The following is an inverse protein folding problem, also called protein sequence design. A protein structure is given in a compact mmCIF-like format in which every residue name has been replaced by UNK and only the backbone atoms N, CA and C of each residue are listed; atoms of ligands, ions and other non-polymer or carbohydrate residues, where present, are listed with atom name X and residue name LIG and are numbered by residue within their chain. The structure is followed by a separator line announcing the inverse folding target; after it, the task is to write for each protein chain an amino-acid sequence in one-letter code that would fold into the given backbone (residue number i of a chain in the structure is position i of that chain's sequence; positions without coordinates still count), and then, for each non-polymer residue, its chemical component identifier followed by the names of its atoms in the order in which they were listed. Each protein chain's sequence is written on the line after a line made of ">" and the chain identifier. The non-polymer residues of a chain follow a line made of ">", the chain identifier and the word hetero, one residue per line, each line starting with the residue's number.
data_IF_983321953347
#
_entry.id   IF_983321953347
#
_cell.length_a   1.000
_cell.length_b   1.000
_cell.length_c   1.000
_cell.angle_alpha   90.00
_cell.angle_beta   90.00
_cell.angle_gamma   90.00
#
_symmetry.space_group_name_H-M   'P 1'
#
loop_
_entity.id
_entity.type
_entity.pdbx_description
1 polymer ?
#
# COMPACT_ATOMS: atom_id res chain seq x y z
N UNK A 1 97.99 5.04 30.37
CA UNK A 1 97.49 5.80 31.80
C UNK A 1 95.89 5.35 31.04
N UNK A 2 95.10 4.91 32.11
CA UNK A 2 93.61 4.78 32.32
C UNK A 2 92.28 5.70 31.37
N UNK A 3 91.35 5.55 30.74
CA UNK A 3 90.17 4.72 31.06
C UNK A 3 89.43 4.59 30.15
N UNK A 4 88.67 3.49 29.60
CA UNK A 4 87.38 2.97 30.36
C UNK A 4 86.09 4.00 30.02
N UNK A 5 85.65 3.54 28.83
CA UNK A 5 84.30 2.65 28.40
C UNK A 5 82.94 2.41 29.18
N UNK A 6 81.87 2.69 28.45
CA UNK A 6 80.37 1.96 28.74
C UNK A 6 79.36 3.19 28.39
N UNK A 7 78.64 2.97 27.35
CA UNK A 7 76.96 3.00 26.86
C UNK A 7 76.29 2.30 28.03
N UNK A 8 75.08 2.33 28.14
CA UNK A 8 74.12 2.74 27.45
C UNK A 8 72.66 3.14 28.43
N UNK A 9 71.36 3.24 27.73
CA UNK A 9 70.05 3.62 27.95
C UNK A 9 69.11 4.73 28.19
N UNK A 10 68.37 4.62 27.27
CA UNK A 10 67.01 5.66 28.03
C UNK A 10 65.53 4.84 27.13
N UNK A 11 64.99 4.88 28.73
CA UNK A 11 63.36 4.25 28.86
C UNK A 11 62.80 5.11 29.20
N UNK A 12 61.37 5.54 28.89
CA UNK A 12 60.11 6.12 29.06
C UNK A 12 59.75 6.42 30.83
N UNK A 13 58.78 6.90 30.97
CA UNK A 13 58.32 7.48 32.08
C UNK A 13 58.20 9.16 32.71
N UNK A 14 57.31 9.77 32.09
CA UNK A 14 55.72 10.16 33.21
C UNK A 14 56.17 10.48 34.29
N UNK A 15 55.65 11.80 34.95
CA UNK A 15 55.20 12.82 36.17
C UNK A 15 54.47 13.53 35.54
N UNK A 16 53.59 13.81 37.22
CA UNK A 16 52.36 14.42 37.03
C UNK A 16 52.51 15.48 38.81
N UNK A 17 51.20 16.59 38.24
CA UNK A 17 51.20 17.59 39.39
C UNK A 17 51.05 18.52 39.10
N UNK A 18 50.01 19.44 39.12
CA UNK A 18 48.92 19.76 39.96
C UNK A 18 48.51 21.94 40.44
N UNK A 19 48.02 21.93 40.02
CA UNK A 19 47.40 23.53 40.90
C UNK A 19 47.73 24.73 40.16
N UNK A 20 46.30 25.13 39.45
CA UNK A 20 45.77 26.31 39.92
C UNK A 20 45.87 27.91 39.94
N UNK A 21 45.39 28.02 38.51
CA UNK A 21 44.22 29.16 38.93
C UNK A 21 43.28 29.78 37.56
N UNK A 22 41.96 29.98 37.91
CA UNK A 22 40.88 30.85 37.49
C UNK A 22 40.70 31.23 35.78
N UNK A 23 39.52 31.48 35.73
CA UNK A 23 39.11 32.28 34.26
C UNK A 23 38.91 31.72 33.15
N UNK A 24 38.18 31.20 32.33
CA UNK A 24 36.94 31.14 32.07
C UNK A 24 36.52 31.20 31.02
N UNK A 25 35.08 30.29 30.33
CA UNK A 25 33.95 29.95 29.69
C UNK A 25 34.79 30.26 28.12
N UNK A 26 34.63 28.73 27.52
CA UNK A 26 33.67 29.06 26.59
C UNK A 26 33.86 27.24 25.59
N UNK A 27 33.19 26.38 26.13
CA UNK A 27 33.25 25.41 25.08
C UNK A 27 31.73 24.63 24.79
N UNK A 28 31.24 24.64 23.39
CA UNK A 28 30.55 24.17 22.90
C UNK A 28 30.89 22.00 23.05
N UNK A 29 31.13 21.46 23.59
CA UNK A 29 31.24 20.31 22.84
C UNK A 29 29.66 19.34 22.51
N UNK A 30 30.40 18.74 21.36
CA UNK A 30 29.40 18.25 20.77
C UNK A 30 29.33 16.73 21.30
N UNK A 31 27.96 16.15 21.95
CA UNK A 31 27.57 14.86 22.27
C UNK A 31 26.51 14.21 21.54
N UNK A 32 27.47 13.05 20.38
CA UNK A 32 27.10 12.04 20.21
C UNK A 32 26.42 11.29 21.32
N UNK A 33 24.68 10.95 21.30
CA UNK A 33 24.61 9.79 21.95
C UNK A 33 23.59 9.40 21.05
N UNK A 34 23.61 8.03 21.05
CA UNK A 34 23.85 6.52 20.51
C UNK A 34 22.65 6.46 20.21
N UNK A 35 21.56 6.03 18.97
CA UNK A 35 20.09 6.00 18.93
C UNK A 35 19.09 4.35 19.86
N UNK A 36 18.84 4.34 19.94
CA UNK A 36 17.65 3.49 20.16
C UNK A 36 16.44 3.92 19.82
N UNK A 37 15.94 3.61 18.42
CA UNK A 37 14.71 3.55 17.98
C UNK A 37 14.25 2.06 17.76
N UNK A 38 13.25 1.98 18.45
CA UNK A 38 12.55 0.57 18.61
C UNK A 38 11.60 0.65 17.34
N UNK A 39 11.71 -0.10 16.46
CA UNK A 39 10.81 -0.79 15.53
C UNK A 39 8.92 -0.81 16.05
N UNK A 40 8.21 -0.23 15.12
CA UNK A 40 7.08 -1.64 14.93
C UNK A 40 6.93 -1.78 13.74
N UNK A 41 6.50 -2.99 13.44
CA UNK A 41 6.57 -3.57 12.19
C UNK A 41 5.20 -2.84 11.28
N UNK A 42 5.57 -3.09 10.12
CA UNK A 42 4.29 -2.84 9.36
C UNK A 42 3.77 -4.09 8.59
N UNK A 43 2.94 -4.43 9.56
CA UNK A 43 1.76 -5.49 8.95
C UNK A 43 0.57 -4.58 8.18
N UNK A 44 0.58 -5.25 6.93
CA UNK A 44 -0.34 -4.46 5.87
C UNK A 44 -1.48 -5.45 6.31
N UNK A 45 -2.54 -4.06 6.28
CA UNK A 45 -4.18 -4.37 5.50
C UNK A 45 -4.66 -4.02 4.59
N UNK A 46 -4.82 -4.60 3.91
CA UNK A 46 -5.64 -3.78 2.16
C UNK A 46 -7.46 -3.51 2.49
N UNK A 47 -7.77 -2.45 2.00
CA UNK A 47 -8.77 -1.57 1.52
C UNK A 47 -9.82 -2.23 2.23
N UNK A 48 -10.92 -1.12 2.26
CA UNK A 48 -12.26 -1.71 1.94
C UNK A 48 -13.18 -0.55 1.67
N UNK A 49 -13.04 -1.28 0.23
CA UNK A 49 -14.82 -0.28 -0.28
C UNK A 49 -16.01 -0.28 0.59
N UNK A 50 -16.20 0.73 0.24
CA UNK A 50 -18.10 1.01 0.85
C UNK A 50 -19.35 -0.39 0.38
N UNK A 51 -20.22 -0.75 1.00
CA UNK A 51 -21.39 -0.75 1.03
C UNK A 51 -22.28 -1.05 2.27
N UNK A 52 -22.88 0.89 2.62
CA UNK A 52 -24.38 0.59 2.50
C UNK A 52 -24.99 -0.79 1.86
N UNK A 53 -25.36 -1.93 2.84
CA UNK A 53 -26.42 -2.37 2.12
C UNK A 53 -27.98 -2.14 3.00
N UNK A 54 -28.91 -1.20 2.48
CA UNK A 54 -30.16 -1.32 2.81
C UNK A 54 -31.21 -2.67 2.87
N UNK A 55 -31.09 -3.05 4.22
CA UNK A 55 -32.03 -4.55 4.01
C UNK A 55 -33.31 -4.10 4.17
N UNK A 56 -34.14 -4.05 2.86
CA UNK A 56 -35.28 -4.30 2.64
C UNK A 56 -35.98 -5.92 3.10
N UNK A 57 -37.12 -6.24 3.69
CA UNK A 57 -37.77 -7.30 3.95
C UNK A 57 -38.17 -7.90 5.78
N UNK A 58 -39.35 -6.95 6.17
CA UNK A 58 -40.28 -7.99 6.55
C UNK A 58 -41.25 -7.46 7.57
N UNK A 59 -42.36 -7.63 6.69
CA UNK A 59 -43.72 -7.17 7.55
C UNK A 59 -44.26 -8.56 8.00
N UNK A 60 -43.85 -8.19 9.20
CA UNK A 60 -44.23 -9.24 10.18
C UNK A 60 -45.67 -8.93 10.31
N UNK A 61 -46.77 -10.09 10.05
CA UNK A 61 -48.21 -9.63 10.35
C UNK A 61 -48.43 -11.28 11.29
N UNK A 62 -48.28 -10.46 12.42
CA UNK A 62 -48.85 -11.41 14.10
C UNK A 62 -50.09 -12.02 13.51
N UNK A 63 -50.82 -12.92 12.82
CA UNK A 63 -51.83 -13.57 13.26
C UNK A 63 -52.33 -14.20 14.65
N UNK A 64 -53.13 -14.03 15.51
CA UNK A 64 -53.87 -14.76 16.50
C UNK A 64 -55.17 -15.64 15.70
N UNK A 65 -54.92 -17.01 15.19
CA UNK A 65 -55.77 -17.68 14.66
C UNK A 65 -57.14 -18.19 16.06
N UNK A 66 -58.14 -18.75 15.13
CA UNK A 66 -59.28 -19.53 15.37
C UNK A 66 -60.43 -18.92 16.60
N UNK A 67 -61.56 -19.55 16.15
CA UNK A 67 -62.22 -20.40 15.98
C UNK A 67 -63.72 -20.46 14.88
N UNK A 68 -63.57 -21.52 14.00
CA UNK A 68 -64.98 -21.98 13.49
C UNK A 68 -65.90 -22.45 14.35
N UNK A 69 -67.23 -21.93 14.43
CA UNK A 69 -68.29 -22.55 14.83
C UNK A 69 -69.50 -22.56 13.45
N UNK A 70 -69.55 -23.87 13.06
CA UNK A 70 -70.42 -23.99 12.18
C UNK A 70 -71.48 -24.81 12.93
N UNK A 71 -72.84 -24.60 11.83
CA UNK A 71 -73.92 -25.62 12.00
C UNK A 71 -75.34 -24.48 12.83
N UNK A 72 -76.51 -24.30 12.66
CA UNK A 72 -77.45 -25.48 12.08
C UNK A 72 -78.04 -24.55 11.50
N UNK A 73 -79.20 -25.41 10.42
CA UNK A 73 -79.98 -25.92 9.13
C UNK A 73 -80.96 -25.19 9.67
N UNK A 74 -82.19 -25.04 8.28
CA UNK A 74 -83.31 -24.72 8.45
C UNK A 74 -84.43 -25.90 8.44
N UNK A 75 -85.59 -25.26 8.70
CA UNK A 75 -86.87 -26.15 8.61
C UNK A 75 -87.62 -26.12 9.82
N UNK A 76 -89.03 -25.65 9.48
CA UNK A 76 -90.00 -25.74 10.19
C UNK A 76 -91.15 -24.73 10.06
N UNK A 77 -91.60 -25.74 8.67
CA UNK A 77 -93.06 -25.47 7.79
C UNK A 77 -94.14 -26.06 8.51
N UNK A 78 -94.53 -25.66 9.84
CA UNK A 78 -96.03 -26.45 10.26
C UNK A 78 -97.31 -25.19 9.89
N UNK A 79 -98.30 -25.78 8.87
CA UNK A 79 -98.84 -26.88 8.81
C UNK A 79 -100.26 -26.48 10.00
N UNK A 80 -101.04 -25.58 9.93
CA UNK A 80 -102.81 -26.08 10.25
C UNK A 80 -103.69 -25.68 9.50
N UNK A 81 -104.37 -26.58 8.80
CA UNK A 81 -105.56 -25.69 8.12
C UNK A 81 -106.53 -25.82 8.70
N UNK A 82 -107.53 -25.18 8.37
CA UNK A 82 -109.12 -24.62 8.52
C UNK A 82 -109.82 -24.45 7.21
N UNK A 83 -109.97 -24.81 6.54
CA UNK A 83 -110.83 -24.92 5.65
C UNK A 83 -112.43 -24.66 6.19
N UNK A 84 -113.22 -23.35 6.09
CA UNK A 84 -114.52 -23.79 6.47
C UNK A 84 -115.21 -23.32 4.91
N UNK A 85 -116.14 -23.92 4.07
CA UNK A 85 -117.68 -23.87 2.77
C UNK A 85 -117.50 -22.62 3.52
N UNK A 86 -118.61 -22.14 2.83
CA UNK A 86 -119.25 -21.94 1.53
C UNK A 86 -120.71 -20.54 1.52
N UNK A 87 -120.56 -20.02 0.21
CA UNK A 87 -121.50 -19.22 0.07
C UNK A 87 -121.44 -17.67 -0.46
N UNK A 88 -122.32 -17.34 -1.19
CA UNK A 88 -122.61 -16.22 -1.64
C UNK A 88 -121.66 -15.26 -2.47
N UNK A 89 -121.46 -15.56 -3.63
CA UNK A 89 -120.84 -14.57 -4.91
C UNK A 89 -121.85 -13.20 -4.65
N UNK A 90 -120.94 -12.41 -4.25
CA UNK A 90 -120.89 -11.02 -4.38
C UNK A 90 -120.47 -9.67 -3.31
N UNK A 91 -119.41 -10.63 -2.76
CA UNK A 91 -118.41 -9.35 -2.25
C UNK A 91 -117.08 -9.31 -2.34
N UNK A 92 -116.45 -10.30 -3.26
CA UNK A 92 -114.64 -10.59 -3.98
C UNK A 92 -114.26 -9.61 -4.33
N UNK A 93 -114.51 -8.66 -4.88
CA UNK A 93 -113.85 -8.05 -5.23
C UNK A 93 -113.39 -6.32 -4.28
N UNK A 94 -114.39 -6.20 -3.42
CA UNK A 94 -113.82 -5.47 -2.40
C UNK A 94 -112.66 -5.73 -1.32
N UNK A 95 -112.79 -7.33 -1.09
CA UNK A 95 -111.93 -7.89 -0.47
C UNK A 95 -110.29 -8.16 -0.99
N UNK A 96 -110.20 -8.60 -2.31
CA UNK A 96 -109.68 -8.39 -3.34
C UNK A 96 -108.72 -7.27 -3.64
N UNK A 97 -109.50 -6.32 -3.44
CA UNK A 97 -109.09 -4.92 -3.25
C UNK A 97 -108.25 -4.45 -2.41
N UNK A 98 -108.61 -4.94 -1.25
CA UNK A 98 -108.10 -4.78 0.56
C UNK A 98 -106.92 -5.23 0.69
N UNK A 99 -106.96 -6.48 0.06
CA UNK A 99 -105.56 -7.26 0.13
C UNK A 99 -104.30 -7.00 -0.93
N UNK A 100 -104.79 -6.44 -1.84
CA UNK A 100 -104.31 -5.70 -3.13
C UNK A 100 -103.37 -4.45 -2.51
N UNK A 101 -104.77 -3.64 -1.56
CA UNK A 101 -103.49 -2.70 -0.78
C UNK A 101 -103.23 -2.37 -0.20
N UNK A 102 -102.92 -3.60 0.94
CA UNK A 102 -102.92 -4.00 2.21
C UNK A 102 -100.95 -4.56 1.63
N UNK A 103 -101.05 -5.02 0.30
CA UNK A 103 -99.95 -5.58 -0.10
C UNK A 103 -99.26 -4.23 -0.58
N UNK A 104 -99.97 -2.84 -1.53
CA UNK A 104 -99.61 -2.05 -1.46
C UNK A 104 -98.61 -1.44 -0.60
N UNK A 105 -99.57 -1.31 0.63
CA UNK A 105 -98.99 -0.46 1.90
C UNK A 105 -97.87 -1.47 2.63
N UNK A 106 -97.55 -2.55 2.51
CA UNK A 106 -96.45 -2.98 2.76
C UNK A 106 -95.29 -2.55 1.91
N UNK A 107 -95.85 -2.85 0.61
CA UNK A 107 -94.60 -2.75 -0.52
C UNK A 107 -94.30 -1.27 -0.31
N UNK A 108 -94.94 -0.11 -0.03
CA UNK A 108 -94.52 1.22 0.55
C UNK A 108 -93.94 1.71 1.65
N UNK A 109 -94.24 0.91 2.26
CA UNK A 109 -93.55 0.61 4.10
C UNK A 109 -92.07 -0.09 3.75
N UNK A 110 -91.84 -0.86 3.14
CA UNK A 110 -90.37 -1.54 2.56
C UNK A 110 -89.64 -0.41 1.62
N UNK A 111 -90.30 -0.11 0.71
CA UNK A 111 -89.44 0.90 0.23
C UNK A 111 -89.44 2.37 0.98
N UNK A 112 -89.92 2.81 2.03
CA UNK A 112 -89.43 3.40 2.98
C UNK A 112 -88.34 3.38 3.96
N UNK A 113 -88.23 2.23 3.85
CA UNK A 113 -87.38 1.55 4.88
C UNK A 113 -86.14 1.40 3.92
N UNK A 114 -86.13 0.99 2.83
CA UNK A 114 -84.86 0.98 2.09
C UNK A 114 -84.11 2.50 2.01
N UNK A 115 -85.48 3.24 1.63
CA UNK A 115 -85.13 5.03 1.19
C UNK A 115 -84.10 5.48 2.67
N UNK A 116 -84.85 4.81 3.84
CA UNK A 116 -83.97 5.47 5.01
C UNK A 116 -82.21 4.51 5.04
N UNK A 117 -83.09 3.56 5.42
CA UNK A 117 -81.61 2.60 5.05
C UNK A 117 -80.21 2.82 4.22
N UNK A 118 -80.69 3.29 2.78
CA UNK A 118 -79.47 3.64 2.00
C UNK A 118 -79.23 4.80 2.28
N UNK A 119 -80.21 5.93 2.95
CA UNK A 119 -79.88 7.04 3.25
C UNK A 119 -78.73 7.48 4.08
N UNK A 120 -79.05 6.30 5.53
CA UNK A 120 -78.00 5.84 6.73
C UNK A 120 -76.41 5.54 5.88
N UNK A 121 -76.47 4.52 4.73
CA UNK A 121 -75.73 4.11 4.23
C UNK A 121 -74.38 4.87 3.68
N UNK A 122 -75.23 6.12 2.75
CA UNK A 122 -74.84 7.08 2.36
C UNK A 122 -74.20 8.11 3.42
N UNK A 123 -74.54 7.92 4.68
CA UNK A 123 -73.94 9.37 5.75
C UNK A 123 -72.99 8.19 5.98
N UNK A 124 -72.90 7.31 6.25
CA UNK A 124 -71.43 6.10 6.84
C UNK A 124 -70.59 6.16 5.59
N UNK A 125 -70.35 6.07 4.35
CA UNK A 125 -70.04 6.12 3.59
C UNK A 125 -69.11 7.81 3.15
N UNK A 126 -70.10 9.20 3.08
CA UNK A 126 -69.71 10.04 3.33
C UNK A 126 -68.29 10.01 5.01
N UNK A 127 -68.97 9.94 5.77
CA UNK A 127 -67.88 10.12 6.76
C UNK A 127 -67.19 9.20 7.27
N UNK A 128 -67.12 8.09 6.16
CA UNK A 128 -65.67 7.04 6.14
C UNK A 128 -64.94 8.11 5.16
N UNK A 129 -65.22 8.30 4.12
CA UNK A 129 -64.88 9.24 3.13
C UNK A 129 -63.62 10.33 3.81
N UNK A 130 -64.93 11.39 4.46
CA UNK A 130 -64.07 12.06 5.76
C UNK A 130 -63.41 11.96 6.68
N UNK A 131 -63.71 10.86 7.42
CA UNK A 131 -62.59 10.28 7.90
C UNK A 131 -61.07 9.61 7.56
N UNK A 132 -61.21 8.76 6.22
CA UNK A 132 -60.04 8.68 5.35
C UNK A 132 -58.82 10.17 4.80
N UNK A 133 -59.91 11.02 4.66
CA UNK A 133 -58.74 12.19 4.91
C UNK A 133 -57.36 12.58 5.50
N UNK A 134 -57.74 12.32 6.67
CA UNK A 134 -55.69 12.47 7.83
C UNK A 134 -54.91 11.42 7.04
N UNK A 135 -54.98 10.66 6.00
CA UNK A 135 -53.77 10.17 5.58
C UNK A 135 -53.11 11.13 4.35
N UNK A 136 -53.22 12.61 4.60
CA UNK A 136 -52.14 12.99 3.77
C UNK A 136 -50.70 12.51 3.90
N UNK A 137 -50.75 12.53 2.87
CA UNK A 137 -48.60 12.21 2.81
C UNK A 137 -48.02 12.81 4.05
N UNK A 138 -47.38 11.77 4.60
CA UNK A 138 -46.11 12.84 5.14
C UNK A 138 -45.27 13.70 4.36
N UNK A 139 -45.26 14.84 5.02
CA UNK A 139 -44.05 15.80 3.99
C UNK A 139 -42.87 15.52 3.69
N UNK A 140 -42.80 14.70 2.42
CA UNK A 140 -41.64 13.56 2.12
C UNK A 140 -40.34 14.69 1.51
N UNK A 141 -40.87 15.81 1.48
CA UNK A 141 -40.03 17.19 0.41
C UNK A 141 -38.84 17.18 1.45
N UNK A 142 -39.23 17.72 2.38
CA UNK A 142 -38.05 17.77 4.19
C UNK A 142 -37.69 17.07 4.00
N UNK A 143 -37.68 15.35 3.44
CA UNK A 143 -36.55 14.46 3.39
C UNK A 143 -35.54 14.89 2.18
N UNK A 144 -36.03 14.85 1.06
CA UNK A 144 -35.15 15.01 0.01
C UNK A 144 -34.61 15.84 0.13
N UNK A 145 -34.95 17.71 0.48
CA UNK A 145 -34.07 18.31 0.81
C UNK A 145 -32.70 18.14 1.65
N UNK A 146 -33.10 17.73 2.54
CA UNK A 146 -31.67 17.16 3.56
C UNK A 146 -31.03 15.97 2.81
N UNK A 147 -31.46 14.99 1.91
CA UNK A 147 -30.79 14.00 1.12
C UNK A 147 -29.85 14.51 0.13
N UNK A 148 -30.68 15.89 -0.17
CA UNK A 148 -29.54 16.97 -1.55
C UNK A 148 -28.75 17.37 -0.97
N UNK A 149 -28.99 18.29 0.30
CA UNK A 149 -28.06 19.20 1.35
C UNK A 149 -26.78 18.12 1.66
N UNK A 150 -27.29 16.68 1.88
CA UNK A 150 -26.35 15.71 2.46
C UNK A 150 -25.05 15.32 1.16
N UNK A 151 -25.54 15.15 0.11
CA UNK A 151 -25.00 14.72 -0.97
C UNK A 151 -24.23 15.90 -1.65
N UNK A 152 -24.50 16.82 -1.68
CA UNK A 152 -23.85 17.93 -1.79
C UNK A 152 -22.59 18.09 -0.96
N UNK A 153 -22.99 17.93 0.35
CA UNK A 153 -21.36 18.20 1.57
C UNK A 153 -20.89 16.97 1.27
N UNK A 154 -21.06 15.69 0.85
CA UNK A 154 -20.39 14.71 0.90
C UNK A 154 -19.43 14.49 -0.81
N UNK A 155 -19.81 15.33 -1.95
CA UNK A 155 -19.21 15.94 -3.11
C UNK A 155 -18.43 16.88 -2.65
N UNK A 156 -18.38 18.10 -1.82
CA UNK A 156 -17.63 18.74 -1.25
C UNK A 156 -16.43 18.41 -0.74
N UNK A 157 -16.89 17.88 -0.07
CA UNK A 157 -15.68 17.05 1.26
C UNK A 157 -15.25 16.01 0.44
N UNK A 158 -15.16 15.40 -0.27
CA UNK A 158 -14.69 14.84 -1.61
C UNK A 158 -13.59 15.12 -2.28
N UNK A 159 -14.12 16.45 -3.16
CA UNK A 159 -13.03 17.75 -3.57
C UNK A 159 -12.10 18.08 -2.54
N UNK A 160 -12.53 18.65 -1.66
CA UNK A 160 -11.36 19.16 -0.39
C UNK A 160 -10.79 17.75 0.00
N UNK A 161 -10.98 17.01 -0.06
CA UNK A 161 -10.06 15.78 0.49
C UNK A 161 -8.90 14.93 -1.12
N UNK A 162 -9.82 15.44 -1.94
CA UNK A 162 -8.76 15.09 -3.47
C UNK A 162 -7.62 16.59 -3.38
N UNK A 163 -8.00 17.46 -2.63
CA UNK A 163 -7.20 19.20 -2.59
C UNK A 163 -5.84 18.50 -1.75
N UNK A 164 -6.79 17.88 -0.73
CA UNK A 164 -5.59 17.87 0.78
C UNK A 164 -4.47 17.03 -0.07
N UNK A 165 -5.22 15.82 -0.80
CA UNK A 165 -3.81 14.72 -1.12
C UNK A 165 -3.15 15.87 -1.58
N UNK A 166 -3.66 15.97 -2.86
CA UNK A 166 -2.58 17.11 -3.61
C UNK A 166 -1.55 18.06 -2.73
N UNK A 167 -2.43 18.42 -2.01
CA UNK A 167 -1.13 19.39 -0.97
C UNK A 167 -0.21 18.57 -0.15
N UNK A 168 -0.46 17.43 0.23
CA UNK A 168 -0.10 16.44 1.23
C UNK A 168 1.31 16.02 -0.06
N UNK A 169 1.11 15.52 -1.12
CA UNK A 169 1.78 15.08 -1.81
C UNK A 169 3.03 16.08 -2.78
N UNK A 170 2.27 17.40 -2.66
CA UNK A 170 3.45 18.57 -3.16
C UNK A 170 4.38 18.83 -2.31
N UNK A 171 3.58 18.52 -0.89
CA UNK A 171 4.86 18.83 0.08
C UNK A 171 5.35 18.07 0.59
N UNK A 172 5.52 17.02 0.48
CA UNK A 172 6.19 15.35 0.37
C UNK A 172 7.49 15.76 -1.08
N UNK A 173 7.07 16.03 -2.03
CA UNK A 173 7.99 16.13 -3.18
C UNK A 173 8.69 17.32 -2.51
N UNK A 174 8.51 18.05 -2.42
CA UNK A 174 9.50 19.87 -1.79
C UNK A 174 10.20 19.13 -0.56
N UNK A 175 9.78 18.52 0.12
CA UNK A 175 10.75 17.88 1.34
C UNK A 175 11.36 16.91 0.78
N UNK A 176 11.34 16.18 -0.51
CA UNK A 176 12.57 14.96 -0.56
C UNK A 176 13.25 15.97 -1.80
N UNK A 177 13.03 17.08 -2.47
CA UNK A 177 13.88 18.11 -3.47
C UNK A 177 14.70 18.54 -2.26
N UNK A 178 14.40 19.53 -0.89
CA UNK A 178 15.07 20.14 -0.15
C UNK A 178 15.87 19.04 1.12
N UNK A 179 15.61 17.52 1.06
CA UNK A 179 16.54 16.92 1.96
C UNK A 179 17.54 16.08 0.85
N UNK A 180 17.36 16.34 -1.10
CA UNK A 180 18.23 16.02 -1.99
C UNK A 180 19.53 16.78 -2.01
N UNK A 181 18.63 18.25 -2.05
CA UNK A 181 19.93 19.52 -2.02
C UNK A 181 20.41 19.64 -0.85
N UNK A 182 20.14 19.15 0.41
CA UNK A 182 20.65 19.45 1.78
C UNK A 182 21.91 18.26 1.69
N UNK A 183 21.51 17.00 1.26
CA UNK A 183 22.53 16.08 1.33
C UNK A 183 23.74 16.26 0.44
N UNK A 184 23.26 16.93 -0.52
CA UNK A 184 24.54 17.56 -2.06
C UNK A 184 25.22 18.48 -0.93
N UNK A 185 24.74 19.98 -0.96
CA UNK A 185 25.61 20.70 -0.08
C UNK A 185 26.28 20.55 0.85
N UNK A 186 25.57 19.20 2.19
CA UNK A 186 26.44 18.94 2.80
C UNK A 186 27.62 17.78 2.65
N UNK A 187 27.94 17.13 1.43
CA UNK A 187 29.00 16.83 1.01
C UNK A 187 29.57 17.37 0.14
N UNK A 188 29.41 18.80 -0.48
CA UNK A 188 30.41 19.62 -0.97
C UNK A 188 30.84 20.30 0.24
N UNK A 189 30.14 20.86 1.17
CA UNK A 189 30.90 21.05 2.47
C UNK A 189 31.84 20.44 3.04
N UNK A 190 31.78 18.58 3.10
CA UNK A 190 32.82 17.94 3.86
C UNK A 190 34.08 18.35 2.59
N UNK A 191 33.45 17.88 1.64
CA UNK A 191 34.66 17.99 0.71
C UNK A 191 35.61 19.69 0.71
N UNK A 192 35.10 20.37 0.87
CA UNK A 192 35.92 21.99 0.87
C UNK A 192 36.29 21.54 2.75
N UNK A 193 35.90 21.01 3.20
CA UNK A 193 36.26 20.89 5.02
C UNK A 193 37.63 19.97 5.10
N UNK A 194 37.76 19.27 4.67
CA UNK A 194 38.61 17.98 4.54
C UNK A 194 39.89 18.92 3.77
N UNK A 195 39.74 20.00 2.32
CA UNK A 195 40.44 19.84 1.72
C UNK A 195 41.06 21.81 2.55
N UNK A 196 40.18 22.36 3.03
CA UNK A 196 40.84 23.57 3.87
C UNK A 196 42.21 22.84 5.23
N UNK A 197 41.14 21.39 5.92
CA UNK A 197 41.93 21.08 6.97
C UNK A 197 43.18 20.52 6.33
N UNK A 198 43.69 19.79 4.64
CA UNK A 198 44.72 19.48 3.96
C UNK A 198 45.75 20.82 3.96
N UNK A 199 45.31 21.95 3.24
CA UNK A 199 45.71 23.23 3.45
C UNK A 199 46.33 23.89 5.19
N UNK A 200 45.70 23.15 5.81
CA UNK A 200 46.41 24.12 7.24
C UNK A 200 47.47 23.11 7.26
N UNK A 201 47.30 21.34 7.20
CA UNK A 201 48.77 21.26 7.52
C UNK A 201 49.74 20.83 6.62
N UNK A 202 49.51 21.41 5.29
CA UNK A 202 50.67 22.20 4.70
C UNK A 202 51.05 23.18 4.91
N UNK A 203 50.43 24.47 5.15
CA UNK A 203 50.91 25.70 6.18
C UNK A 203 51.93 25.17 7.45
N UNK A 204 51.35 24.41 8.35
CA UNK A 204 52.23 23.98 9.70
C UNK A 204 53.11 23.25 9.45
N UNK A 205 53.02 22.36 8.35
CA UNK A 205 54.37 21.34 7.79
C UNK A 205 55.53 22.83 7.27
N UNK A 206 54.71 23.35 6.23
CA UNK A 206 55.77 24.86 6.00
C UNK A 206 56.45 25.68 6.80
N UNK A 207 55.70 25.97 7.89
CA UNK A 207 55.85 26.89 8.77
C UNK A 207 56.89 26.09 9.69
N UNK A 208 56.90 24.50 9.62
CA UNK A 208 57.83 24.01 10.71
C UNK A 208 59.10 24.08 9.68
N UNK A 209 59.16 24.02 8.15
CA UNK A 209 60.14 23.75 7.18
C UNK A 209 61.31 25.64 7.44
N UNK A 210 60.31 26.21 7.38
CA UNK A 210 60.62 27.58 7.42
C UNK A 210 61.73 27.90 8.72
N UNK A 211 61.18 27.46 9.87
CA UNK A 211 61.81 27.61 11.22
C UNK A 211 63.23 26.81 11.42
N UNK A 212 63.55 25.81 10.64
CA UNK A 212 64.41 24.40 10.46
C UNK A 212 65.39 25.51 9.69
N UNK A 213 64.23 25.94 8.39
CA UNK A 213 65.73 26.75 7.84
C UNK A 213 66.07 28.01 8.03
N UNK A 214 65.32 29.00 9.08
CA UNK A 214 65.82 29.99 9.79
C UNK A 214 67.45 30.09 11.22
N UNK A 215 66.47 28.59 11.50
CA UNK A 215 67.57 28.07 12.73
C UNK A 215 68.92 27.60 11.87
N UNK A 216 69.32 27.04 10.68
CA UNK A 216 70.41 27.06 10.01
C UNK A 216 70.89 28.14 10.02
N UNK A 217 70.55 29.24 9.16
CA UNK A 217 70.78 30.84 9.07
C UNK A 217 71.33 31.13 10.09
N UNK A 218 70.48 31.02 11.09
CA UNK A 218 71.51 31.57 12.58
C UNK A 218 72.72 31.15 12.67
N UNK A 219 72.61 29.49 12.89
CA UNK A 219 73.93 28.73 13.03
C UNK A 219 74.94 28.78 12.50
N UNK A 220 74.91 29.56 10.98
CA UNK A 220 75.83 29.70 10.05
C UNK A 220 76.20 30.93 9.92
N UNK A 221 75.54 31.83 10.76
CA UNK A 221 75.81 32.94 11.00
C UNK A 221 76.72 33.44 12.30
N UNK A 222 76.22 32.57 13.82
CA UNK A 222 77.15 32.37 14.63
C UNK A 222 78.31 31.83 14.26
N UNK A 223 78.80 30.93 13.25
CA UNK A 223 79.79 30.58 13.00
C UNK A 223 80.50 31.54 12.18
N UNK A 224 79.89 31.85 11.13
CA UNK A 224 80.98 33.08 10.42
C UNK A 224 81.84 34.10 11.32
N UNK A 225 80.57 34.70 12.35
CA UNK A 225 81.26 35.50 13.51
C UNK A 225 82.29 35.35 14.18
N UNK A 226 82.14 33.30 14.74
CA UNK A 226 82.96 33.42 15.11
C UNK A 226 84.35 33.24 14.46
N UNK A 227 84.34 32.32 13.79
CA UNK A 227 85.59 32.40 12.30
C UNK A 227 86.22 33.60 12.43
N UNK A 228 85.31 34.92 12.03
CA UNK A 228 86.25 36.10 12.02
C UNK A 228 87.01 36.85 13.53
N UNK A 229 85.92 36.19 14.49
CA UNK A 229 86.59 36.89 15.19
C UNK A 229 87.98 36.00 16.02
N UNK A 230 87.51 35.06 15.68
CA UNK A 230 88.96 34.02 15.55
C UNK A 230 90.14 34.48 14.83
N UNK A 231 89.70 35.06 13.53
CA UNK A 231 90.86 35.48 12.59
C UNK A 231 91.09 36.43 12.65
N UNK A 232 90.57 37.84 13.66
CA UNK A 232 91.07 38.77 14.06
C UNK A 232 91.78 38.92 15.16
N UNK A 233 91.38 37.85 16.35
CA UNK A 233 92.31 37.75 17.53
C UNK A 233 94.00 36.79 16.59
N UNK A 234 93.66 36.17 15.87
CA UNK A 234 94.66 34.99 15.43
C UNK A 234 95.59 36.45 14.33
N UNK A 235 95.26 37.40 13.73
CA UNK A 235 95.77 38.57 12.97
C UNK A 235 96.51 39.92 13.85
N UNK A 236 95.85 39.86 15.45
CA UNK A 236 96.33 41.02 16.12
C UNK A 236 97.87 39.92 16.59
N UNK A 237 97.11 38.63 17.45
CA UNK A 237 98.95 38.16 17.99
C UNK A 237 99.64 37.99 16.97
N UNK A 238 99.70 38.11 15.97
CA UNK A 238 100.64 38.13 14.70
C UNK A 238 101.33 39.00 15.00
N UNK A 239 100.28 40.35 14.66
CA UNK A 239 100.85 41.37 14.79
C UNK A 239 101.46 41.98 16.24
N UNK A 240 100.83 41.65 17.02
CA UNK A 240 101.80 41.79 18.82
C UNK A 240 103.07 41.03 18.62
N UNK A 241 103.11 39.52 17.87
CA UNK A 241 104.22 39.30 17.87
C UNK A 241 105.21 39.88 17.27
N UNK A 242 104.85 40.08 15.46
CA UNK A 242 105.65 41.30 14.69
C UNK A 242 105.43 42.87 15.50
N UNK A 243 105.37 43.42 16.79
CA UNK A 243 105.10 44.35 17.03
C UNK A 243 107.32 45.19 16.91
N UNK A 244 106.93 45.80 16.19
CA UNK A 244 107.90 47.04 15.90
C UNK A 244 109.67 46.73 16.36
N UNK A 245 109.71 45.42 15.95
CA UNK A 245 111.30 44.95 16.51
C UNK A 245 111.52 44.01 15.42
N UNK A 246 111.42 43.86 14.38
CA UNK A 246 112.35 42.89 13.01
C UNK A 246 112.73 43.80 12.07
N UNK A 247 114.07 44.68 12.15
CA UNK A 247 114.96 44.24 11.20
C UNK A 247 115.34 42.35 11.02
N UNK A 248 114.87 41.67 10.40
CA UNK A 248 115.07 40.42 10.23
C UNK A 248 116.81 40.41 9.89
N UNK A 249 118.18 40.32 10.89
CA UNK A 249 119.04 39.91 10.38
C UNK A 249 118.91 38.51 9.97
N UNK A 250 119.20 37.66 8.94
CA UNK A 250 119.29 36.18 8.85
C UNK A 250 120.37 35.60 9.66
N UNK A 251 120.17 35.14 10.85
CA UNK A 251 120.92 34.90 11.72
C UNK A 251 120.33 32.89 11.30
N UNK A 252 121.65 32.11 10.39
CA UNK A 252 121.69 30.91 9.70
C UNK A 252 121.80 29.81 10.70
N UNK A 253 121.08 29.52 11.37
CA UNK A 253 120.63 28.32 12.13
C UNK A 253 121.24 26.85 11.47
N UNK A 254 121.95 26.22 12.32
CA UNK A 254 122.70 24.89 11.30
C UNK A 254 122.04 24.54 10.40
N UNK A 255 122.10 23.74 9.38
CA UNK A 255 121.65 23.78 7.93
C UNK A 255 120.45 22.92 8.20
N UNK A 256 119.41 23.39 8.20
CA UNK A 256 118.18 22.52 8.13
C UNK A 256 118.07 21.72 6.90
N UNK A 257 118.38 20.79 6.40
CA UNK A 257 118.61 19.27 5.21
C UNK A 257 116.91 20.20 4.38
N UNK A 258 117.01 21.19 3.77
CA UNK A 258 116.29 21.74 2.83
C UNK A 258 115.41 20.94 2.08
N UNK A 259 115.98 20.08 1.30
CA UNK A 259 115.65 18.55 0.42
C UNK A 259 114.40 17.75 1.79
N UNK A 260 114.79 17.73 2.60
CA UNK A 260 113.40 17.02 3.80
C UNK A 260 112.71 18.09 4.28
N UNK A 261 112.12 19.45 4.21
CA UNK A 261 111.50 20.01 4.43
C UNK A 261 110.63 20.45 2.98
N UNK A 262 111.43 20.05 1.90
CA UNK A 262 110.49 20.49 0.61
C UNK A 262 110.04 19.02 0.10
N UNK A 263 110.57 18.16 0.90
CA UNK A 263 110.03 16.54 0.13
C UNK A 263 108.91 16.15 1.38
N UNK A 264 108.93 16.75 2.62
CA UNK A 264 107.68 16.60 3.70
C UNK A 264 106.70 17.63 3.15
N UNK A 265 107.12 18.61 2.57
CA UNK A 265 106.10 19.79 2.08
C UNK A 265 105.35 19.12 0.69
N UNK A 266 106.41 18.21 -0.40
CA UNK A 266 105.67 18.02 -1.29
C UNK A 266 104.48 16.47 -0.87
N UNK A 267 105.06 15.39 0.21
CA UNK A 267 104.26 14.56 0.97
C UNK A 267 103.12 15.13 0.97
N UNK A 268 103.23 16.23 1.98
CA UNK A 268 101.85 16.70 3.26
C UNK A 268 101.04 17.09 1.40
N UNK A 269 101.13 17.54 0.29
CA UNK A 269 100.18 18.27 -0.92
C UNK A 269 99.94 17.26 -1.58
N UNK A 270 100.74 15.82 -1.85
CA UNK A 270 100.12 14.74 -2.24
C UNK A 270 98.98 14.07 -1.77
N UNK A 271 99.24 13.81 -0.25
CA UNK A 271 98.69 13.44 0.21
C UNK A 271 97.23 14.23 0.52
N UNK A 272 96.95 15.53 0.75
CA UNK A 272 95.72 16.57 0.28
C UNK A 272 95.19 16.66 -0.82
N UNK A 273 95.90 16.39 -1.89
CA UNK A 273 95.42 15.86 -3.15
C UNK A 273 94.83 14.40 -3.75
N UNK A 274 95.35 13.61 -2.99
CA UNK A 274 95.62 12.55 -3.12
C UNK A 274 93.67 12.02 -1.69
N UNK A 275 93.55 12.92 -0.67
CA UNK A 275 92.47 12.84 -0.03
C UNK A 275 91.52 13.40 -0.79
N UNK A 276 91.82 14.15 -1.25
CA UNK A 276 90.94 15.44 -2.18
C UNK A 276 89.96 14.73 -3.37
N UNK A 277 90.78 13.66 -4.37
CA UNK A 277 90.65 13.05 -4.97
C UNK A 277 89.13 12.01 -4.82
N UNK A 278 90.14 10.79 -3.51
CA UNK A 278 89.28 10.44 -2.68
C UNK A 278 87.55 10.94 -2.17
N UNK A 279 87.68 11.86 -1.73
CA UNK A 279 86.67 12.34 -0.83
C UNK A 279 85.86 12.96 -2.44
N UNK A 280 85.99 13.43 -3.26
CA UNK A 280 85.77 13.48 -4.32
C UNK A 280 85.15 12.47 -5.38
N UNK A 281 85.58 11.78 -5.51
CA UNK A 281 84.60 10.27 -5.67
C UNK A 281 83.80 9.65 -5.12
N UNK A 282 84.04 9.44 -3.60
CA UNK A 282 83.46 9.06 -2.94
C UNK A 282 82.04 9.99 -2.84
N UNK A 283 82.11 11.56 -3.13
CA UNK A 283 80.87 12.10 -2.68
C UNK A 283 80.12 12.01 -4.11
N UNK A 284 81.24 11.64 -5.46
CA UNK A 284 80.01 11.55 -6.84
C UNK A 284 79.80 9.88 -6.92
N UNK A 285 80.21 8.94 -5.93
CA UNK A 285 79.38 8.05 -5.67
C UNK A 285 78.08 7.42 -4.82
N UNK A 286 78.26 8.18 -4.14
CA UNK A 286 77.27 8.65 -2.96
C UNK A 286 76.10 9.74 -3.87
N UNK A 287 76.31 10.33 -4.50
CA UNK A 287 75.28 11.12 -5.22
C UNK A 287 74.86 10.09 -6.44
N UNK A 288 75.50 9.46 -7.07
CA UNK A 288 75.26 8.60 -8.30
C UNK A 288 74.55 7.05 -7.72
N UNK A 289 75.09 6.87 -6.71
CA UNK A 289 73.80 5.56 -5.70
C UNK A 289 72.66 6.21 -5.32
N UNK A 290 72.69 7.74 -4.30
CA UNK A 290 71.41 8.00 -4.38
C UNK A 290 70.47 8.45 -5.68
N UNK A 291 70.90 9.01 -6.69
CA UNK A 291 70.25 9.46 -7.89
C UNK A 291 69.42 7.78 -8.53
N UNK A 292 70.47 6.76 -8.79
CA UNK A 292 69.89 5.28 -8.88
C UNK A 292 68.89 4.65 -7.67
N UNK A 293 68.61 4.60 -6.63
CA UNK A 293 68.09 4.55 -5.78
C UNK A 293 66.62 4.99 -6.26
N UNK A 294 66.70 6.60 -5.82
CA UNK A 294 65.19 7.21 -6.59
C UNK A 294 64.63 7.33 -7.96
N UNK A 295 65.99 6.47 -8.86
CA UNK A 295 65.46 5.99 -10.24
C UNK A 295 64.44 4.98 -9.81
N UNK A 296 65.19 4.08 -9.40
CA UNK A 296 64.36 2.66 -9.15
C UNK A 296 62.98 2.52 -7.93
N UNK A 297 63.42 3.61 -7.23
CA UNK A 297 62.11 3.49 -6.32
C UNK A 297 60.74 4.33 -7.27
N UNK A 298 60.82 5.39 -8.06
CA UNK A 298 59.85 5.82 -9.01
C UNK A 298 59.74 5.10 -9.78
N UNK A 299 60.30 4.00 -10.44
CA UNK A 299 60.32 3.29 -11.50
C UNK A 299 59.01 2.30 -11.05
N UNK A 300 59.72 1.44 -9.62
CA UNK A 300 58.47 0.88 -8.91
C UNK A 300 56.94 1.53 -8.47
N UNK A 301 57.12 2.34 -7.94
CA UNK A 301 56.13 3.21 -7.54
C UNK A 301 54.82 3.51 -9.67
N UNK A 302 55.57 4.16 -10.24
CA UNK A 302 54.85 3.94 -11.29
C UNK A 302 54.45 2.51 -12.12
N UNK A 303 55.45 1.19 -11.87
CA UNK A 303 54.56 0.06 -12.33
C UNK A 303 54.03 -0.07 -11.05
N UNK A 304 53.37 -0.04 -10.32
CA UNK A 304 52.60 0.12 -9.06
C UNK A 304 51.45 0.46 -9.57
N UNK A 305 51.66 1.79 -9.78
CA UNK A 305 50.49 2.51 -10.20
C UNK A 305 49.86 1.99 -11.58
N UNK A 306 50.34 1.76 -12.19
CA UNK A 306 50.34 1.18 -13.45
C UNK A 306 49.47 -0.17 -13.50
N UNK A 307 49.92 -1.31 -12.80
CA UNK A 307 49.09 -2.20 -12.43
C UNK A 307 47.88 -2.34 -11.57
N UNK A 308 47.31 -1.13 -11.10
CA UNK A 308 46.74 -0.46 -9.87
C UNK A 308 45.65 0.12 -11.35
N UNK A 309 46.09 0.78 -12.66
CA UNK A 309 45.14 1.05 -13.41
C UNK A 309 44.72 -0.24 -13.87
N UNK A 310 45.39 -1.12 -14.39
CA UNK A 310 44.98 -2.10 -15.03
C UNK A 310 43.74 -2.95 -14.33
N UNK A 311 43.93 -3.27 -13.32
CA UNK A 311 43.32 -3.34 -12.50
C UNK A 311 41.45 -3.14 -12.45
N UNK A 312 41.79 -1.80 -11.93
CA UNK A 312 40.70 -1.00 -12.00
C UNK A 312 40.09 -0.89 -13.90
N UNK A 313 40.65 -0.97 -14.85
CA UNK A 313 40.33 -1.04 -15.97
C UNK A 313 39.18 -2.39 -15.64
N UNK A 314 39.84 -3.43 -15.36
CA UNK A 314 39.63 -4.93 -15.95
C UNK A 314 38.17 -4.69 -14.52
N UNK A 315 38.33 -4.31 -13.61
CA UNK A 315 37.01 -4.78 -12.44
C UNK A 315 35.71 -3.54 -13.17
N UNK A 316 35.98 -2.61 -14.20
CA UNK A 316 35.26 -1.73 -14.70
C UNK A 316 34.48 -2.65 -16.08
N UNK A 317 35.51 -3.39 -16.62
CA UNK A 317 34.86 -4.07 -17.76
C UNK A 317 34.05 -5.20 -17.20
N UNK A 318 34.55 -5.98 -15.91
CA UNK A 318 33.56 -7.00 -15.25
C UNK A 318 32.17 -6.43 -14.67
N UNK A 319 32.30 -5.29 -14.34
CA UNK A 319 30.99 -4.77 -13.84
C UNK A 319 30.16 -4.29 -14.44
N UNK A 320 30.76 -3.90 -15.90
CA UNK A 320 29.74 -3.37 -17.74
C UNK A 320 29.12 -4.57 -18.13
N UNK A 321 29.85 -5.91 -17.78
CA UNK A 321 29.06 -7.10 -18.28
C UNK A 321 28.70 -8.03 -17.57
N UNK A 322 28.12 -7.44 -15.76
CA UNK A 322 27.65 -8.07 -14.71
C UNK A 322 26.47 -7.39 -15.10
N UNK A 323 26.36 -5.66 -14.99
CA UNK A 323 24.87 -4.67 -15.12
C UNK A 323 24.36 -4.96 -16.45
N UNK A 324 25.24 -5.24 -17.77
CA UNK A 324 24.30 -6.20 -19.35
C UNK A 324 23.40 -7.14 -18.85
N UNK A 325 24.32 -8.41 -18.02
CA UNK A 325 23.84 -9.06 -17.57
C UNK A 325 22.52 -9.05 -17.11
N UNK A 326 22.53 -8.32 -16.31
CA UNK A 326 21.24 -8.31 -15.08
C UNK A 326 19.95 -7.60 -15.74
N UNK A 327 20.58 -6.27 -16.74
CA UNK A 327 19.79 -6.04 -17.78
C UNK A 327 18.82 -7.47 -18.65
N UNK A 328 20.26 -7.63 -19.19
CA UNK A 328 19.43 -9.14 -19.94
C UNK A 328 18.34 -9.87 -19.42
N UNK A 329 18.59 -10.32 -17.49
CA UNK A 329 17.80 -10.92 -17.00
C UNK A 329 16.33 -10.35 -16.58
N UNK A 330 16.57 -9.00 -16.17
CA UNK A 330 15.46 -8.18 -15.91
C UNK A 330 14.20 -8.21 -17.41
N UNK A 331 14.93 -8.00 -18.29
CA UNK A 331 14.14 -7.96 -19.67
C UNK A 331 13.53 -9.33 -20.14
N UNK A 332 14.03 -10.34 -19.84
CA UNK A 332 13.08 -11.75 -19.85
C UNK A 332 12.46 -12.06 -18.75
N UNK A 333 12.70 -11.36 -17.35
CA UNK A 333 11.44 -11.56 -16.44
C UNK A 333 10.25 -10.35 -16.83
N UNK A 334 10.67 -9.15 -17.26
CA UNK A 334 9.29 -8.24 -17.79
C UNK A 334 8.37 -9.00 -18.96
N UNK A 335 9.13 -9.59 -19.47
CA UNK A 335 8.87 -10.33 -20.80
C UNK A 335 7.73 -11.84 -20.35
N UNK A 336 8.29 -12.69 -19.67
CA UNK A 336 7.94 -13.66 -19.10
C UNK A 336 6.27 -13.61 -18.55
N UNK A 337 7.10 -12.25 -17.76
CA UNK A 337 5.51 -11.84 -16.98
C UNK A 337 4.51 -10.91 -17.51
N UNK A 338 4.97 -10.26 -18.50
CA UNK A 338 3.53 -9.73 -19.41
C UNK A 338 3.49 -10.81 -20.66
N UNK A 339 3.99 -11.81 -20.85
CA UNK A 339 2.95 -13.54 -20.95
C UNK A 339 2.17 -13.93 -20.45
N UNK A 340 2.46 -14.03 -19.23
CA UNK A 340 1.90 -14.60 -18.74
C UNK A 340 0.09 -13.95 -17.72
N UNK A 341 0.20 -12.49 -17.79
CA UNK A 341 -0.68 -11.58 -17.92
C UNK A 341 -1.76 -11.82 -19.07
N UNK A 342 -0.92 -11.86 -19.86
CA UNK A 342 -0.97 -11.73 -21.48
C UNK A 342 -2.19 -13.25 -21.43
N UNK A 343 -1.89 -13.94 -21.49
CA UNK A 343 -2.45 -15.62 -21.13
C UNK A 343 -3.38 -15.65 -20.36
N UNK A 344 -3.43 -14.99 -18.93
CA UNK A 344 -4.48 -15.33 -17.66
C UNK A 344 -5.64 -13.79 -18.51
N UNK A 345 -5.45 -13.18 -18.93
CA UNK A 345 -6.23 -12.44 -18.99
C UNK A 345 -7.02 -12.31 -20.23
N UNK A 346 -6.25 -13.38 -21.18
CA UNK A 346 -7.14 -14.03 -22.27
C UNK A 346 -8.33 -15.16 -21.79
N UNK A 347 -7.39 -15.98 -20.74
CA UNK A 347 -8.72 -17.07 -20.49
C UNK A 347 -9.64 -16.71 -19.75
N UNK A 348 -8.99 -15.38 -18.58
CA UNK A 348 -10.57 -14.41 -18.10
C UNK A 348 -11.64 -13.96 -19.31
N UNK A 349 -11.19 -13.26 -20.77
CA UNK A 349 -12.14 -12.98 -21.15
C UNK A 349 -12.47 -13.88 -21.69
N UNK A 350 -12.16 -15.09 -21.96
CA UNK A 350 -12.83 -16.36 -22.71
C UNK A 350 -13.66 -16.85 -21.54
N UNK A 351 -13.42 -17.32 -20.44
CA UNK A 351 -14.54 -17.20 -18.71
C UNK A 351 -15.64 -16.02 -19.37
N UNK A 352 -15.28 -15.25 -18.95
CA UNK A 352 -16.63 -14.29 -19.46
C UNK A 352 -17.12 -14.66 -20.14
N UNK A 353 -16.79 -14.99 -21.49
CA UNK A 353 -17.72 -14.79 -22.63
C UNK A 353 -18.91 -16.30 -22.78
N UNK A 354 -18.37 -17.11 -21.73
CA UNK A 354 -18.92 -18.55 -21.53
C UNK A 354 -20.01 -17.68 -20.61
N UNK A 355 -19.81 -16.98 -19.50
CA UNK A 355 -20.99 -16.74 -18.72
C UNK A 355 -21.79 -16.17 -19.12
N UNK A 356 -21.01 -15.00 -20.10
CA UNK A 356 -22.29 -14.21 -20.65
C UNK A 356 -23.28 -14.79 -21.94
N UNK A 357 -22.86 -15.97 -22.17
CA UNK A 357 -23.76 -16.77 -22.99
C UNK A 357 -24.68 -17.93 -22.24
N UNK A 358 -24.41 -18.64 -21.42
CA UNK A 358 -24.97 -19.19 -20.23
C UNK A 358 -26.33 -18.08 -20.10
N UNK A 359 -25.69 -16.73 -19.34
CA UNK A 359 -26.96 -15.57 -18.84
C UNK A 359 -27.73 -15.28 -20.29
N UNK A 360 -27.14 -15.15 -21.55
CA UNK A 360 -28.41 -15.14 -22.24
C UNK A 360 -29.22 -16.25 -22.56
N UNK A 361 -28.88 -17.17 -22.74
CA UNK A 361 -29.78 -18.88 -22.45
C UNK A 361 -30.44 -18.64 -22.05
N UNK A 362 -30.12 -18.32 -20.39
CA UNK A 362 -30.93 -18.27 -19.02
C UNK A 362 -32.14 -17.35 -19.42
N UNK A 363 -31.65 -16.34 -20.04
CA UNK A 363 -32.93 -14.97 -19.98
C UNK A 363 -34.11 -15.52 -21.43
N UNK A 364 -33.52 -16.23 -22.35
CA UNK A 364 -33.79 -16.63 -23.25
C UNK A 364 -35.07 -17.45 -22.76
N UNK A 365 -34.74 -18.30 -22.25
CA UNK A 365 -35.64 -19.63 -21.53
C UNK A 365 -36.73 -19.06 -20.69
N UNK A 366 -36.14 -17.85 -19.74
CA UNK A 366 -36.88 -16.85 -18.74
C UNK A 366 -38.19 -16.68 -19.90
N UNK A 367 -37.80 -15.84 -20.51
CA UNK A 367 -38.71 -15.12 -21.82
C UNK A 367 -39.28 -16.01 -21.98
N UNK A 368 -39.23 -16.89 -23.00
CA UNK A 368 -40.28 -18.06 -23.51
C UNK A 368 -41.14 -18.63 -22.35
N UNK A 369 -40.58 -19.10 -21.14
CA UNK A 369 -41.51 -19.35 -20.10
C UNK A 369 -42.75 -18.49 -19.98
N UNK A 370 -42.53 -17.08 -19.39
CA UNK A 370 -43.07 -15.85 -19.41
C UNK A 370 -44.53 -16.01 -20.31
N UNK A 371 -43.56 -16.03 -21.74
CA UNK A 371 -44.64 -16.09 -23.24
C UNK A 371 -45.99 -17.51 -23.08
N UNK A 372 -45.15 -18.63 -22.73
CA UNK A 372 -46.28 -19.68 -22.54
C UNK A 372 -47.22 -19.21 -21.53
N UNK A 373 -46.88 -19.11 -20.01
CA UNK A 373 -47.47 -18.91 -19.23
C UNK A 373 -49.06 -18.01 -19.54
N UNK A 374 -48.47 -16.67 -19.95
CA UNK A 374 -49.42 -15.69 -20.80
C UNK A 374 -50.77 -17.01 -21.92
N UNK A 375 -50.18 -17.65 -22.57
CA UNK A 375 -50.55 -17.77 -23.80
C UNK A 375 -51.58 -19.23 -22.54
N UNK A 376 -50.83 -19.76 -22.20
CA UNK A 376 -51.91 -20.67 -20.40
C UNK A 376 -53.13 -20.13 -20.06
N UNK A 377 -52.65 -19.27 -19.83
CA UNK A 377 -53.69 -17.64 -18.68
C UNK A 377 -54.68 -17.53 -19.96
N UNK A 378 -54.31 -17.41 -20.85
CA UNK A 378 -55.67 -16.97 -22.48
C UNK A 378 -56.11 -18.40 -22.73
N UNK A 379 -55.63 -19.49 -22.50
CA UNK A 379 -56.47 -20.98 -22.89
C UNK A 379 -57.62 -20.75 -21.52
N UNK A 380 -56.83 -20.80 -20.83
CA UNK A 380 -57.84 -20.88 -19.02
C UNK A 380 -58.74 -20.07 -19.08
N UNK A 381 -58.99 -19.06 -19.55
CA UNK A 381 -60.02 -17.90 -19.63
C UNK A 381 -61.13 -18.51 -20.61
N UNK A 382 -60.36 -18.89 -22.41
CA UNK A 382 -61.52 -19.43 -23.18
C UNK A 382 -61.97 -20.25 -22.78
N UNK A 383 -61.46 -21.66 -22.05
CA UNK A 383 -61.91 -22.73 -21.16
C UNK A 383 -62.84 -22.33 -19.90
N UNK A 384 -62.63 -21.27 -19.48
CA UNK A 384 -63.97 -21.08 -18.69
C UNK A 384 -64.72 -20.46 -19.39
N UNK A 385 -64.79 -19.70 -20.44
CA UNK A 385 -65.40 -18.91 -21.06
C UNK A 385 -66.67 -20.41 -21.85
N UNK A 386 -65.71 -21.30 -22.27
CA UNK A 386 -66.72 -22.48 -22.78
C UNK A 386 -67.33 -23.27 -22.04
N UNK A 387 -67.05 -23.70 -21.01
CA UNK A 387 -67.48 -24.61 -19.97
C UNK A 387 -68.83 -23.53 -19.26
N UNK A 388 -68.64 -22.45 -19.68
CA UNK A 388 -69.45 -21.35 -18.93
C UNK A 388 -71.07 -21.66 -20.11
N UNK A 389 -70.53 -21.84 -21.60
CA UNK A 389 -71.12 -22.01 -22.64
C UNK A 389 -72.37 -23.14 -22.36
N UNK A 390 -71.32 -24.34 -22.22
CA UNK A 390 -71.97 -25.77 -22.27
C UNK A 390 -72.73 -25.81 -21.11
N UNK A 391 -72.62 -25.15 -19.68
CA UNK A 391 -73.54 -25.19 -18.63
C UNK A 391 -75.01 -24.52 -18.94
N UNK A 392 -74.61 -23.10 -19.90
CA UNK A 392 -75.81 -22.78 -20.37
C UNK A 392 -76.44 -23.36 -21.28
N UNK A 393 -75.96 -24.23 -22.07
CA UNK A 393 -76.68 -25.61 -22.98
C UNK A 393 -77.41 -26.62 -22.19
N UNK A 394 -77.12 -26.81 -21.24
CA UNK A 394 -77.07 -27.88 -20.17
C UNK A 394 -78.40 -27.54 -19.75
N UNK A 395 -78.41 -26.20 -19.10
CA UNK A 395 -79.99 -25.58 -18.53
C UNK A 395 -81.01 -25.27 -19.54
N UNK A 396 -80.92 -24.81 -20.77
CA UNK A 396 -81.40 -25.13 -22.15
C UNK A 396 -82.63 -26.79 -22.08
N UNK A 397 -81.45 -27.72 -22.60
CA UNK A 397 -81.78 -29.15 -22.50
C UNK A 397 -82.83 -29.68 -21.48
N UNK A 398 -82.25 -29.27 -20.00
CA UNK A 398 -83.06 -29.87 -19.16
C UNK A 398 -84.13 -29.07 -18.82
N UNK A 399 -84.29 -27.27 -19.06
CA UNK A 399 -85.17 -27.09 -19.27
C UNK A 399 -86.21 -27.15 -20.35
N UNK A 400 -86.06 -28.07 -21.08
CA UNK A 400 -86.69 -28.64 -21.98
C UNK A 400 -87.33 -30.05 -21.64
N UNK A 401 -86.82 -30.62 -20.68
CA UNK A 401 -87.25 -31.85 -20.16
C UNK A 401 -88.10 -31.93 -19.22
N UNK A 402 -88.54 -30.76 -18.47
CA UNK A 402 -89.37 -31.04 -17.64
C UNK A 402 -90.88 -30.72 -18.00
N UNK A 403 -90.98 -31.38 -19.02
CA UNK A 403 -92.66 -31.61 -19.43
C UNK A 403 -93.43 -32.79 -19.12
N UNK A 404 -92.03 -33.83 -19.21
CA UNK A 404 -92.61 -35.14 -19.75
C UNK A 404 -92.65 -36.33 -17.98
N UNK A 405 -93.92 -36.90 -17.85
CA UNK A 405 -93.58 -37.67 -16.70
C UNK A 405 -92.80 -38.74 -16.77
N UNK A 406 -91.79 -39.37 -16.04
CA UNK A 406 -91.02 -40.84 -16.04
C UNK A 406 -92.21 -41.93 -16.00
N UNK A 407 -91.52 -43.06 -17.25
CA UNK A 407 -91.60 -44.49 -16.30
C UNK A 407 -90.88 -45.37 -17.23
N UNK A 408 -89.96 -46.34 -17.04
CA UNK A 408 -89.46 -46.85 -16.23
C UNK A 408 -88.68 -48.45 -17.51
N UNK A 409 -87.60 -48.74 -17.91
CA UNK A 409 -86.88 -49.98 -18.11
C UNK A 409 -85.29 -49.85 -18.53
N UNK A 410 -84.62 -50.21 -17.43
CA UNK A 410 -83.62 -51.20 -17.89
C UNK A 410 -82.70 -51.29 -18.49
N UNK A 411 -81.30 -51.71 -18.49
CA UNK A 411 -81.04 -52.74 -17.77
C UNK A 411 -79.45 -52.72 -17.74
N UNK A 412 -78.59 -52.66 -16.70
CA UNK A 412 -77.29 -53.00 -16.27
C UNK A 412 -76.00 -52.16 -17.18
N UNK A 413 -75.15 -52.11 -16.61
CA UNK A 413 -73.70 -52.19 -17.08
C UNK A 413 -73.02 -51.74 -16.00
N UNK A 414 -71.99 -52.23 -15.14
CA UNK A 414 -71.16 -51.53 -13.97
C UNK A 414 -69.82 -51.73 -14.42
N UNK A 415 -69.10 -51.06 -14.69
CA UNK A 415 -67.42 -51.21 -14.82
C UNK A 415 -66.89 -50.65 -13.29
N UNK A 416 -66.54 -51.19 -12.67
CA UNK A 416 -65.43 -50.42 -11.72
C UNK A 416 -63.80 -50.98 -12.21
N UNK A 417 -63.34 -49.86 -12.94
CA UNK A 417 -61.75 -49.80 -12.42
C UNK A 417 -61.67 -48.99 -11.90
N UNK A 418 -60.73 -49.58 -10.55
CA UNK A 418 -60.14 -48.49 -9.57
C UNK A 418 -58.61 -48.14 -10.35
N UNK A 419 -58.80 -47.09 -10.47
CA UNK A 419 -57.00 -46.40 -10.47
C UNK A 419 -56.87 -45.96 -9.13
N UNK A 420 -55.36 -46.00 -8.31
CA UNK A 420 -55.25 -45.54 -7.09
C UNK A 420 -55.54 -43.57 -7.48
N UNK A 421 -55.52 -43.05 -6.73
CA UNK A 421 -55.35 -41.77 -6.57
C UNK A 421 -53.92 -41.52 -5.39
N UNK A 422 -53.12 -41.18 -6.49
CA UNK A 422 -51.57 -40.67 -6.14
C UNK A 422 -51.91 -40.02 -4.84
N UNK A 423 -51.55 -39.85 -3.97
CA UNK A 423 -51.58 -39.18 -2.50
C UNK A 423 -50.91 -37.80 -2.65
N UNK A 424 -50.75 -36.93 -2.95
CA UNK A 424 -49.83 -36.25 -2.44
C UNK A 424 -49.42 -35.94 -1.26
N UNK A 425 -48.65 -36.47 -1.22
CA UNK A 425 -47.44 -36.47 0.24
C UNK A 425 -46.95 -35.30 0.60
N UNK A 426 -46.15 -34.23 1.70
CA UNK A 426 -45.78 -33.59 1.92
C UNK A 426 -44.46 -33.47 1.70
N UNK A 427 -43.92 -32.19 0.89
CA UNK A 427 -42.70 -32.06 0.26
C UNK A 427 -41.90 -32.43 1.64
N UNK A 428 -41.03 -33.47 2.02
CA UNK A 428 -40.43 -33.29 2.68
C UNK A 428 -39.22 -32.27 2.35
N UNK A 429 -38.43 -31.11 3.64
CA UNK A 429 -37.79 -30.42 3.21
C UNK A 429 -36.39 -31.18 2.82
N UNK A 430 -36.33 -30.53 1.87
CA UNK A 430 -34.98 -31.20 0.66
C UNK A 430 -33.59 -30.76 2.13
N UNK A 431 -32.51 -31.66 1.30
CA UNK A 431 -31.30 -31.46 1.94
C UNK A 431 -30.64 -30.39 2.32
N UNK A 432 -30.39 -29.59 3.41
CA UNK A 432 -29.61 -28.47 3.70
C UNK A 432 -28.61 -28.22 3.40
N UNK A 433 -28.39 -27.52 2.03
CA UNK A 433 -27.06 -27.44 1.60
C UNK A 433 -25.79 -26.75 2.33
N UNK A 434 -25.33 -27.11 3.16
CA UNK A 434 -24.32 -26.23 4.29
C UNK A 434 -23.05 -25.92 3.26
N UNK A 435 -23.11 -24.88 2.85
CA UNK A 435 -21.74 -23.92 2.43
C UNK A 435 -20.67 -23.90 3.17
N UNK A 436 -19.47 -24.42 2.97
CA UNK A 436 -18.14 -24.44 3.47
C UNK A 436 -17.73 -23.91 2.69
N UNK A 437 -16.74 -23.05 3.31
CA UNK A 437 -15.13 -21.98 2.81
C UNK A 437 -14.43 -23.09 2.77
N UNK A 438 -13.84 -23.83 1.95
CA UNK A 438 -12.40 -24.96 1.70
C UNK A 438 -10.98 -23.48 1.59
N UNK A 439 -10.55 -23.69 1.77
CA UNK A 439 -9.12 -22.64 1.71
C UNK A 439 -8.02 -23.87 1.55
N UNK A 440 -7.74 -24.06 0.24
CA UNK A 440 -6.45 -24.96 0.18
C UNK A 440 -5.27 -24.08 -0.05
N UNK A 441 -4.27 -23.90 0.75
CA UNK A 441 -3.11 -23.45 0.55
C UNK A 441 -1.88 -24.55 0.33
N UNK A 442 -1.10 -24.24 -1.11
CA UNK A 442 -0.30 -24.65 -1.62
C UNK A 442 0.84 -23.76 -1.60
N UNK A 443 2.23 -24.62 -0.81
CA UNK A 443 3.85 -24.15 -1.20
C UNK A 443 4.41 -25.41 -1.79
N UNK A 444 4.48 -24.15 -3.18
CA UNK A 444 5.43 -24.27 -4.33
C UNK A 444 7.38 -24.34 -3.97
N UNK A 445 8.11 -24.84 -4.98
CA UNK A 445 9.04 -24.74 -4.89
C UNK A 445 10.09 -25.51 -6.10
N UNK A 446 10.29 -24.84 -7.19
CA UNK A 446 10.83 -25.29 -8.15
C UNK A 446 9.64 -26.46 -9.63
N UNK A 447 8.10 -25.77 -9.15
CA UNK A 447 7.48 -26.37 -9.74
C UNK A 447 6.58 -27.24 -9.60
N UNK A 448 7.03 -27.89 -7.91
CA UNK A 448 6.10 -28.69 -7.08
C UNK A 448 5.66 -28.10 -5.87
N UNK A 449 4.52 -28.92 -5.84
CA UNK A 449 3.55 -28.87 -4.55
C UNK A 449 4.71 -29.70 -3.32
N UNK A 450 4.86 -28.81 -2.08
CA UNK A 450 6.45 -29.54 -1.27
C UNK A 450 5.60 -29.73 -0.25
N UNK A 451 4.06 -28.76 -0.25
CA UNK A 451 3.23 -28.68 1.30
C UNK A 451 1.92 -28.03 0.95
N UNK A 452 0.67 -28.70 1.19
CA UNK A 452 -0.65 -28.73 0.93
C UNK A 452 -1.24 -28.95 2.36
N UNK A 453 -2.19 -27.61 2.78
CA UNK A 453 -2.94 -27.78 4.02
C UNK A 453 -3.98 -27.31 3.88
N UNK A 454 -5.01 -28.03 4.43
CA UNK A 454 -6.61 -27.45 3.58
C UNK A 454 -7.36 -26.78 5.15
N UNK A 455 -7.80 -25.92 4.57
CA UNK A 455 -8.51 -25.58 6.31
C UNK A 455 -10.00 -25.05 5.62
N UNK A 456 -11.08 -26.02 6.43
CA UNK A 456 -12.50 -25.63 6.07
C UNK A 456 -13.22 -25.05 7.19
N UNK A 457 -13.34 -23.99 6.73
CA UNK A 457 -14.36 -22.95 7.86
C UNK A 457 -15.82 -23.35 7.85
N UNK A 458 -17.02 -23.74 8.48
CA UNK A 458 -18.34 -23.40 8.12
C UNK A 458 -18.77 -22.08 8.76
N UNK A 459 -19.58 -22.13 7.46
CA UNK A 459 -20.30 -20.60 7.37
C UNK A 459 -21.72 -20.98 8.13
#
# INVERSE_FOLDING_TARGET
>A
MASQLCSPIFSSGSLRGHCGTTSGISRVSCVRSVGSCRVPSLAGVSGSASSVRLGLSSLGSCLPGSFLSSGFHSSGFAGTGGWFCEGAFNGNEKETMQFLNDRLANYLEKVRQLERENAELESRIREWYESQIPYICPDYQSYFKTIEELQQKILLTKADNARLVLQIDNAKLAADDFRTKYETELGMRQLVEADTNGLRRILDELTLCKADLEMQVESLKEELMCLKKNHEEEVNTLRCQLGDRLNVEVDAAPPVDLNKILDEMRCQYETLVENNRRDVEAWFNTQTEELNQQVVSSSEQLQCCQTEIIELRRNVNALEIELQAQHSMRNSLESTLAETEGRYSSQLAQMQGLISNVEAQLAEIRCDLERQNQEYQVLLDVKARLESEIATYRRLLEGEDCKLPAHPCATECKPAVRVPYVSSGPCAPGPQLSTQIRTITEEFRDGKIISSREHVQPL
#
